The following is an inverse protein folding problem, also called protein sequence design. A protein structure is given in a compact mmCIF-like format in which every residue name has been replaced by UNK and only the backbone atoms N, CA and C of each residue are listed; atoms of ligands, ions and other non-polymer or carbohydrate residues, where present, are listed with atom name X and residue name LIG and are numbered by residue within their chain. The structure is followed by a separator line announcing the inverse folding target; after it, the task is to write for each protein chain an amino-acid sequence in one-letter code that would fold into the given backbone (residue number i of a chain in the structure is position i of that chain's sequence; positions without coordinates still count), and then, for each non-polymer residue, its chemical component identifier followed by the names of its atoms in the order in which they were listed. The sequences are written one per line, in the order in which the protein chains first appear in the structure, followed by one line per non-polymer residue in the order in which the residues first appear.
data_IF_368902011149
#
_entry.id   IF_368902011149
#
_cell.length_a   1.000
_cell.length_b   1.000
_cell.length_c   1.000
_cell.angle_alpha   90.00
_cell.angle_beta   90.00
_cell.angle_gamma   90.00
#
_symmetry.space_group_name_H-M   'P 1'
#
loop_
_entity.id
_entity.type
_entity.pdbx_description
1 polymer ?
#
# COMPACT_ATOMS: atom_id res chain seq x y z
N UNK A 1 1.38 -12.04 -23.18
CA UNK A 1 2.18 -10.97 -23.17
C UNK A 1 3.06 -10.90 -23.92
N UNK A 2 4.37 -11.82 -23.98
CA UNK A 2 5.60 -11.65 -25.16
C UNK A 2 4.95 -11.77 -26.95
N UNK A 3 4.06 -12.49 -26.36
CA UNK A 3 3.60 -13.10 -28.48
C UNK A 3 2.76 -11.61 -28.33
N UNK A 4 1.85 -11.40 -27.79
CA UNK A 4 0.83 -9.75 -28.30
C UNK A 4 2.20 -8.29 -28.29
N UNK A 5 3.36 -8.31 -27.73
CA UNK A 5 4.30 -7.27 -28.00
C UNK A 5 5.06 -7.52 -29.31
N UNK A 6 5.35 -9.10 -29.61
CA UNK A 6 5.79 -8.80 -30.59
C UNK A 6 4.81 -8.58 -31.99
N UNK A 7 3.64 -9.56 -31.65
CA UNK A 7 2.48 -8.85 -33.08
C UNK A 7 2.56 -6.98 -33.26
N UNK A 8 2.45 -6.59 -31.89
CA UNK A 8 2.39 -5.32 -31.98
C UNK A 8 3.45 -4.57 -32.69
N UNK A 9 5.12 -5.11 -32.17
CA UNK A 9 5.94 -4.48 -32.99
C UNK A 9 5.86 -4.77 -34.78
N UNK A 10 5.57 -6.33 -35.13
CA UNK A 10 5.44 -6.60 -36.26
C UNK A 10 5.00 -5.58 -36.85
N UNK A 11 3.74 -4.85 -36.76
CA UNK A 11 2.20 -4.47 -37.33
C UNK A 11 3.05 -2.91 -37.39
N UNK A 12 3.63 -2.33 -36.18
CA UNK A 12 4.47 -1.48 -36.34
C UNK A 12 5.24 -0.90 -37.08
N UNK A 13 6.58 -1.62 -37.29
CA UNK A 13 7.34 -2.56 -38.49
C UNK A 13 6.87 -2.39 -39.64
N UNK A 14 5.74 -2.82 -40.34
CA UNK A 14 4.65 -3.15 -41.41
C UNK A 14 4.32 -2.03 -41.78
N UNK A 15 3.44 -0.67 -40.85
CA UNK A 15 3.09 0.19 -41.20
C UNK A 15 4.13 1.76 -41.34
N UNK A 16 5.10 1.30 -41.03
CA UNK A 16 6.18 2.75 -40.82
C UNK A 16 6.73 1.74 -42.45
N UNK A 17 7.04 0.92 -42.69
CA UNK A 17 7.81 0.13 -44.06
C UNK A 17 6.84 0.50 -45.21
N UNK A 18 5.29 0.33 -44.66
CA UNK A 18 3.91 0.66 -45.78
C UNK A 18 4.07 2.35 -46.19
N UNK A 19 4.15 3.40 -45.31
CA UNK A 19 4.63 4.86 -45.18
C UNK A 19 5.73 5.51 -46.39
N UNK A 20 6.61 4.47 -45.93
CA UNK A 20 8.00 4.84 -46.80
C UNK A 20 8.04 4.34 -47.89
N UNK A 21 7.53 2.88 -48.34
CA UNK A 21 7.33 2.71 -49.60
C UNK A 21 6.33 3.89 -50.56
N UNK A 22 5.27 4.22 -49.97
CA UNK A 22 4.23 5.15 -50.80
C UNK A 22 4.55 6.48 -50.76
N UNK A 23 5.28 6.73 -49.76
CA UNK A 23 6.21 8.26 -49.85
C UNK A 23 7.41 8.41 -51.22
N UNK A 24 7.58 7.22 -50.84
CA UNK A 24 9.09 7.23 -52.25
C UNK A 24 8.07 7.24 -53.48
N UNK A 25 7.40 6.13 -53.98
CA UNK A 25 6.34 6.22 -55.02
C UNK A 25 5.97 7.16 -55.44
N UNK A 26 5.13 8.06 -54.18
CA UNK A 26 4.54 9.43 -54.38
C UNK A 26 5.61 10.25 -55.00
N UNK A 27 6.33 10.88 -54.34
CA UNK A 27 7.28 11.43 -54.63
C UNK A 27 7.75 11.49 -56.06
N UNK A 28 8.25 10.06 -56.29
CA UNK A 28 8.77 9.82 -58.10
C UNK A 28 7.56 9.85 -59.09
N UNK A 29 6.29 9.96 -58.67
CA UNK A 29 5.41 10.40 -59.24
C UNK A 29 4.99 11.66 -59.76
N UNK A 30 5.31 12.29 -58.70
CA UNK A 30 5.15 14.10 -58.56
C UNK A 30 6.73 14.85 -57.91
N UNK A 31 7.46 14.90 -58.92
CA UNK A 31 8.78 15.36 -58.28
C UNK A 31 8.55 16.51 -58.05
N UNK A 32 7.77 17.59 -58.60
CA UNK A 32 7.47 18.99 -58.52
C UNK A 32 7.28 19.09 -56.75
N UNK A 33 6.45 18.20 -56.18
CA UNK A 33 5.81 18.31 -54.88
C UNK A 33 6.52 17.65 -53.83
N UNK A 34 7.92 17.39 -54.36
CA UNK A 34 8.72 16.52 -53.15
C UNK A 34 8.40 16.98 -51.59
N UNK A 35 8.38 18.31 -51.48
CA UNK A 35 9.02 19.00 -50.06
C UNK A 35 7.84 18.97 -49.37
N UNK A 36 6.48 19.03 -50.01
CA UNK A 36 5.18 18.60 -49.05
C UNK A 36 4.67 17.27 -48.72
N UNK A 37 5.31 16.38 -49.98
CA UNK A 37 5.15 15.23 -49.66
C UNK A 37 5.98 14.35 -48.42
N UNK A 38 7.38 14.77 -48.32
CA UNK A 38 8.01 14.29 -47.44
C UNK A 38 7.98 14.74 -45.93
N UNK A 39 7.19 16.05 -46.21
CA UNK A 39 6.92 16.83 -44.81
C UNK A 39 5.56 16.32 -44.10
N UNK A 40 4.42 16.20 -44.82
CA UNK A 40 3.16 15.28 -44.56
C UNK A 40 3.27 13.93 -44.06
N UNK A 41 4.80 13.32 -44.93
CA UNK A 41 4.85 11.51 -44.41
C UNK A 41 5.94 11.98 -42.81
N UNK A 42 6.63 12.10 -42.73
CA UNK A 42 7.07 12.96 -41.39
C UNK A 42 6.38 13.02 -40.24
N UNK A 43 5.72 13.97 -40.61
CA UNK A 43 4.36 14.64 -39.58
C UNK A 43 3.96 13.01 -39.14
N UNK A 44 3.40 11.99 -40.23
CA UNK A 44 2.57 10.99 -39.95
C UNK A 44 3.36 9.48 -39.47
N UNK A 45 4.78 9.61 -39.62
CA UNK A 45 5.30 8.66 -38.91
C UNK A 45 5.89 9.20 -37.62
N UNK A 46 6.08 10.50 -37.11
CA UNK A 46 6.15 11.26 -35.90
C UNK A 46 4.77 10.96 -34.94
N UNK A 47 3.67 11.00 -35.54
CA UNK A 47 2.62 10.88 -34.89
C UNK A 47 2.09 9.43 -34.51
N UNK A 48 2.45 8.57 -35.63
CA UNK A 48 2.58 6.87 -35.28
C UNK A 48 3.47 6.27 -34.17
N UNK A 49 4.78 7.30 -33.93
CA UNK A 49 5.64 6.80 -33.26
C UNK A 49 5.24 7.32 -31.95
N UNK A 50 5.11 8.62 -31.60
CA UNK A 50 4.10 9.09 -30.52
C UNK A 50 3.16 7.90 -29.94
N UNK A 51 2.08 7.74 -30.70
CA UNK A 51 0.88 6.88 -30.16
C UNK A 51 1.68 5.54 -29.86
N UNK A 52 2.50 4.80 -30.78
CA UNK A 52 3.16 3.53 -30.16
C UNK A 52 3.99 3.87 -28.74
N UNK A 53 4.74 4.85 -28.29
CA UNK A 53 5.01 4.93 -27.08
C UNK A 53 4.32 5.04 -26.49
N UNK A 54 3.33 5.92 -26.26
CA UNK A 54 2.40 6.06 -25.49
C UNK A 54 1.38 4.27 -24.81
N UNK A 55 1.21 3.61 -25.84
CA UNK A 55 0.60 2.13 -25.72
C UNK A 55 1.35 1.65 -25.37
N UNK A 56 2.71 1.64 -25.61
CA UNK A 56 4.11 0.10 -25.28
C UNK A 56 3.97 0.63 -23.40
N UNK A 57 3.54 2.18 -22.88
CA UNK A 57 3.67 2.86 -21.56
C UNK A 57 2.45 2.00 -20.79
N UNK A 58 1.31 2.22 -21.88
CA UNK A 58 0.08 1.73 -21.31
C UNK A 58 -0.19 0.08 -20.85
N UNK A 59 0.69 0.05 -22.15
CA UNK A 59 0.34 -1.70 -21.70
C UNK A 59 1.22 -2.36 -21.14
N UNK A 60 2.62 -1.78 -20.53
CA UNK A 60 3.30 -2.04 -19.52
C UNK A 60 2.87 -1.94 -18.01
N UNK A 61 2.00 -1.10 -18.55
CA UNK A 61 2.00 -0.49 -17.33
C UNK A 61 0.70 -1.59 -16.72
N UNK A 62 -0.23 -1.82 -17.32
CA UNK A 62 -1.43 -2.17 -17.47
C UNK A 62 -0.58 -4.34 -16.66
N UNK A 63 0.47 -4.24 -17.50
CA UNK A 63 0.87 -5.74 -17.30
C UNK A 63 1.64 -5.79 -15.81
N UNK A 64 2.02 -4.43 -15.23
CA UNK A 64 2.96 -4.21 -14.03
C UNK A 64 1.26 -4.14 -13.19
N UNK A 65 0.59 -4.08 -13.19
CA UNK A 65 -0.74 -3.84 -12.31
C UNK A 65 -1.41 -5.16 -12.21
N UNK A 66 -1.32 -6.09 -13.08
CA UNK A 66 -1.78 -7.38 -13.59
C UNK A 66 -1.01 -8.31 -12.51
N UNK A 67 0.67 -8.19 -12.31
CA UNK A 67 1.26 -8.81 -11.95
C UNK A 67 1.12 -8.21 -10.38
N UNK A 68 1.05 -7.25 -9.97
CA UNK A 68 0.63 -6.44 -8.72
C UNK A 68 -0.46 -7.17 -7.96
N UNK A 69 -1.54 -7.58 -8.67
CA UNK A 69 -2.80 -7.96 -8.22
C UNK A 69 -2.70 -9.67 -8.52
N UNK A 70 -1.51 -10.34 -9.33
CA UNK A 70 -1.50 -11.95 -8.95
C UNK A 70 -0.58 -12.14 -7.26
N UNK A 71 0.17 -11.20 -7.13
CA UNK A 71 1.06 -11.17 -5.49
C UNK A 71 0.19 -10.96 -4.89
N UNK A 72 -0.32 -9.88 -4.30
CA UNK A 72 -1.28 -9.49 -3.55
C UNK A 72 -2.30 -10.87 -3.25
N UNK A 73 -3.41 -11.29 -4.26
CA UNK A 73 -3.93 -12.38 -3.98
C UNK A 73 -3.18 -13.69 -3.41
N UNK A 74 -2.11 -14.02 -3.73
CA UNK A 74 -1.18 -15.08 -3.39
C UNK A 74 -0.97 -14.61 -2.13
N UNK A 75 -0.23 -13.68 -1.63
CA UNK A 75 0.23 -12.72 0.01
C UNK A 75 -1.07 -13.29 0.58
N UNK A 76 -1.90 -12.52 0.05
CA UNK A 76 -3.35 -12.50 1.21
C UNK A 76 -3.69 -14.19 1.40
N UNK A 77 -3.71 -14.98 0.11
CA UNK A 77 -3.83 -16.65 0.18
C UNK A 77 -3.16 -16.55 1.73
N UNK A 78 -1.69 -17.05 1.41
CA UNK A 78 -0.88 -17.37 2.53
C UNK A 78 -0.91 -16.94 4.07
N UNK A 79 -1.30 -15.53 4.15
CA UNK A 79 -1.50 -14.19 5.24
C UNK A 79 -2.59 -15.13 6.12
N UNK A 80 -3.78 -15.30 5.15
CA UNK A 80 -4.92 -15.98 5.43
C UNK A 80 -4.57 -17.66 6.10
N UNK A 81 -3.98 -18.07 5.15
CA UNK A 81 -3.62 -19.80 5.63
C UNK A 81 -2.66 -20.07 6.90
N UNK A 82 -1.78 -18.87 7.57
CA UNK A 82 -1.12 -18.99 8.44
C UNK A 82 -2.21 -19.08 10.00
N UNK A 83 -2.67 -17.79 9.97
CA UNK A 83 -3.87 -18.01 11.62
C UNK A 83 -4.69 -18.91 11.40
N UNK A 84 -5.08 -19.67 10.22
CA UNK A 84 -6.14 -20.56 10.04
C UNK A 84 -5.46 -22.09 10.64
N UNK A 85 -4.19 -22.10 10.12
CA UNK A 85 -3.68 -23.14 10.45
C UNK A 85 -2.75 -23.55 11.58
N UNK A 86 -2.71 -22.22 12.38
CA UNK A 86 -2.16 -22.24 13.67
C UNK A 86 -3.57 -22.40 14.50
N UNK A 87 -4.73 -21.98 14.61
CA UNK A 87 -6.21 -22.20 15.03
C UNK A 87 -6.77 -23.30 15.33
N UNK A 88 -6.42 -24.36 13.94
CA UNK A 88 -6.75 -25.50 13.52
C UNK A 88 -5.57 -26.43 14.80
N UNK A 89 -4.94 -26.59 14.70
CA UNK A 89 -3.71 -27.02 15.46
C UNK A 89 -3.90 -26.88 17.27
N UNK A 90 -4.16 -25.79 17.65
CA UNK A 90 -4.49 -25.12 18.79
C UNK A 90 -5.92 -26.02 19.16
N UNK A 91 -6.76 -26.03 18.75
CA UNK A 91 -8.15 -27.12 18.38
C UNK A 91 -8.03 -28.22 18.49
N UNK A 92 -7.24 -28.45 17.98
CA UNK A 92 -6.95 -29.98 17.49
C UNK A 92 -6.02 -30.70 18.60
N UNK A 93 -5.23 -29.44 19.52
CA UNK A 93 -4.28 -30.65 20.74
C UNK A 93 -5.33 -30.31 21.80
N UNK A 94 -5.93 -29.65 22.19
CA UNK A 94 -7.07 -29.24 23.23
C UNK A 94 -8.24 -30.54 23.06
N UNK A 95 -8.65 -30.90 21.72
CA UNK A 95 -8.88 -31.80 21.91
C UNK A 95 -8.52 -33.46 22.03
N UNK A 96 -7.27 -33.62 21.82
CA UNK A 96 -6.17 -34.83 21.43
C UNK A 96 -5.57 -34.64 22.42
N UNK A 97 -5.12 -34.31 23.28
CA UNK A 97 -4.51 -34.22 24.69
C UNK A 97 -5.32 -33.98 25.62
N UNK A 98 -4.76 -34.37 27.25
CA UNK A 98 -5.30 -34.09 28.81
C UNK A 98 -3.82 -32.46 29.03
N UNK A 99 -4.91 -31.79 28.71
CA UNK A 99 -4.48 -30.32 29.04
C UNK A 99 -5.00 -30.22 30.20
N UNK A 100 -4.46 -29.38 31.29
CA UNK A 100 -4.77 -28.52 32.57
C UNK A 100 -5.50 -27.16 31.67
N UNK A 101 -6.80 -26.77 32.93
CA UNK A 101 -8.01 -25.64 32.41
C UNK A 101 -6.83 -24.58 32.02
N UNK A 102 -5.39 -24.11 32.50
CA UNK A 102 -4.59 -23.10 32.36
C UNK A 102 -3.80 -23.01 30.94
N UNK A 103 -3.82 -24.60 30.60
CA UNK A 103 -3.02 -24.46 29.00
C UNK A 103 -3.98 -24.71 27.93
N UNK A 104 -5.50 -25.25 28.55
CA UNK A 104 -6.88 -24.65 27.61
C UNK A 104 -6.85 -23.17 27.47
N UNK A 105 -7.23 -22.86 28.79
CA UNK A 105 -7.33 -21.05 28.44
C UNK A 105 -6.61 -20.19 27.48
N UNK A 106 -5.35 -20.71 27.97
CA UNK A 106 -4.31 -20.22 27.55
C UNK A 106 -4.13 -20.62 25.39
N UNK A 107 -4.45 -21.71 25.19
CA UNK A 107 -4.84 -22.17 23.68
C UNK A 107 -5.99 -21.10 22.79
N UNK A 108 -7.14 -21.15 24.11
CA UNK A 108 -8.41 -20.41 23.29
C UNK A 108 -8.09 -19.05 23.13
N UNK A 109 -7.64 -17.98 23.98
CA UNK A 109 -7.09 -16.80 24.09
C UNK A 109 -6.17 -16.80 22.67
N UNK A 110 -4.86 -17.83 22.05
CA UNK A 110 -4.34 -17.42 21.16
C UNK A 110 -4.88 -17.57 20.21
N UNK A 111 -5.77 -19.17 20.03
CA UNK A 111 -6.90 -18.79 19.15
C UNK A 111 -7.86 -17.50 18.21
N UNK A 112 -8.58 -16.77 19.79
CA UNK A 112 -8.80 -15.77 19.27
C UNK A 112 -7.99 -14.51 18.87
N UNK A 113 -6.86 -13.94 19.10
CA UNK A 113 -6.07 -13.30 18.85
C UNK A 113 -6.20 -13.91 17.42
N UNK A 114 -5.72 -14.82 17.22
CA UNK A 114 -5.55 -14.87 15.15
C UNK A 114 -6.81 -15.46 14.74
N UNK A 115 -7.88 -15.53 15.17
CA UNK A 115 -9.52 -14.96 14.47
C UNK A 115 -9.81 -13.35 14.81
N UNK A 116 -9.08 -12.38 15.46
CA UNK A 116 -9.10 -11.17 15.42
C UNK A 116 -8.03 -10.47 13.78
N UNK A 117 -7.35 -11.42 14.45
CA UNK A 117 -5.86 -11.02 12.61
C UNK A 117 -6.48 -11.40 11.56
N UNK A 118 -7.47 -12.01 11.39
CA UNK A 118 -8.27 -12.57 10.30
C UNK A 118 -9.02 -11.30 10.16
N UNK A 119 -10.00 -10.73 11.21
CA UNK A 119 -11.23 -10.13 11.09
C UNK A 119 -10.13 -8.72 10.49
N UNK A 120 -9.49 -8.14 11.32
CA UNK A 120 -8.47 -7.17 10.80
C UNK A 120 -8.27 -7.13 9.00
N UNK A 121 -7.85 -8.27 8.94
CA UNK A 121 -7.66 -8.12 7.61
C UNK A 121 -8.59 -8.24 6.79
N UNK A 122 -9.69 -8.90 6.92
CA UNK A 122 -11.36 -9.07 6.01
C UNK A 122 -11.47 -7.20 6.04
N UNK A 123 -11.27 -6.79 6.94
CA UNK A 123 -12.02 -5.73 7.09
C UNK A 123 -11.15 -4.61 6.26
N UNK A 124 -9.63 -4.47 5.84
CA UNK A 124 -8.94 -4.23 6.05
C UNK A 124 -9.51 -4.17 3.82
N UNK A 125 -9.77 -5.43 3.38
CA UNK A 125 -9.81 -6.01 2.02
C UNK A 125 -11.29 -4.49 2.04
N UNK A 126 -12.34 -5.03 2.62
CA UNK A 126 -13.25 -4.54 2.53
C UNK A 126 -13.28 -2.91 2.16
N UNK A 127 -12.22 -2.44 3.22
CA UNK A 127 -11.89 -0.81 2.86
C UNK A 127 -11.30 -0.47 1.77
N UNK A 128 -10.44 -1.24 1.37
CA UNK A 128 -9.71 -1.13 0.00
C UNK A 128 -10.82 -0.81 -1.23
N UNK A 129 -11.67 -2.19 -0.96
CA UNK A 129 -12.56 -2.22 -2.12
C UNK A 129 -14.01 -1.26 -1.62
N UNK A 130 -14.57 -0.47 -0.75
CA UNK A 130 -14.52 1.00 -0.82
C UNK A 130 -14.43 2.09 -1.20
N UNK A 131 -13.28 2.42 -1.19
CA UNK A 131 -12.38 3.21 -1.44
C UNK A 131 -12.14 3.21 -2.78
N UNK A 132 -11.97 2.13 -3.52
CA UNK A 132 -11.94 1.81 -5.05
C UNK A 132 -13.18 2.34 -5.97
N UNK A 133 -14.38 2.41 -4.90
CA UNK A 133 -15.64 3.29 -5.08
C UNK A 133 -15.85 4.94 -5.23
N UNK A 134 -15.49 5.26 -6.37
CA UNK A 134 -15.45 6.64 -6.56
C UNK A 134 -16.58 7.58 -5.86
N UNK A 135 -17.85 6.72 -5.69
CA UNK A 135 -18.82 6.94 -4.88
C UNK A 135 -19.08 6.79 -3.29
N UNK A 136 -18.34 6.17 -3.08
CA UNK A 136 -18.56 6.29 -1.78
C UNK A 136 -17.59 7.46 -0.97
N UNK A 137 -18.67 8.16 0.21
CA UNK A 137 -18.46 8.58 1.05
C UNK A 137 -18.03 8.40 2.68
N UNK A 138 -17.25 8.72 2.91
CA UNK A 138 -16.61 8.21 4.59
C UNK A 138 -18.07 8.92 5.39
N UNK A 139 -18.59 8.40 6.26
CA UNK A 139 -19.61 9.15 7.56
C UNK A 139 -18.70 9.86 8.09
N UNK A 140 -18.64 11.17 8.26
CA UNK A 140 -17.82 12.56 9.38
C UNK A 140 -18.59 12.42 10.10
N UNK A 141 -18.25 12.26 11.83
CA UNK A 141 -19.02 12.32 13.03
C UNK A 141 -17.53 12.81 13.72
N UNK A 142 -17.87 13.83 14.94
CA UNK A 142 -17.23 14.12 15.71
C UNK A 142 -16.12 13.67 16.63
N UNK A 143 -14.82 12.92 16.58
CA UNK A 143 -14.66 11.97 18.02
C UNK A 143 -13.22 12.70 18.55
N UNK A 144 -13.17 11.78 20.16
CA UNK A 144 -11.84 12.52 20.29
C UNK A 144 -10.55 11.23 19.71
N UNK A 145 -9.93 11.97 19.44
CA UNK A 145 -8.34 11.31 18.29
C UNK A 145 -7.42 10.91 19.44
N UNK A 146 -7.62 11.37 20.46
CA UNK A 146 -6.45 11.21 21.46
C UNK A 146 -6.89 9.42 22.12
N UNK A 147 -8.18 9.54 22.21
CA UNK A 147 -8.52 8.24 22.99
C UNK A 147 -8.53 6.84 22.15
N UNK A 148 -8.73 7.46 20.91
CA UNK A 148 -8.45 6.51 19.94
C UNK A 148 -7.24 6.03 19.24
N UNK A 149 -6.03 6.50 19.28
CA UNK A 149 -4.77 6.37 18.94
C UNK A 149 -4.54 6.03 20.49
N UNK A 150 -4.58 6.11 21.79
CA UNK A 150 -4.31 5.49 23.42
C UNK A 150 -4.86 4.17 22.96
N UNK A 151 -6.42 4.27 22.94
CA UNK A 151 -7.01 2.66 22.83
C UNK A 151 -5.80 1.69 21.84
N UNK A 152 -5.43 1.83 20.68
CA UNK A 152 -4.41 1.06 19.67
C UNK A 152 -3.31 0.95 20.14
N UNK A 153 -2.38 2.01 20.77
CA UNK A 153 -1.13 1.66 21.63
C UNK A 153 -1.66 0.97 21.99
N UNK A 154 -1.88 0.96 23.35
CA UNK A 154 -2.11 0.27 24.46
C UNK A 154 -2.82 -1.54 23.93
N UNK A 155 -3.71 -2.02 22.85
CA UNK A 155 -4.04 -2.72 22.22
C UNK A 155 -2.56 -3.60 21.89
N UNK A 156 -2.01 -2.64 21.28
CA UNK A 156 -0.60 -3.31 20.62
C UNK A 156 0.64 -3.81 21.35
N UNK A 157 0.80 -3.30 22.17
CA UNK A 157 1.82 -3.10 23.46
C UNK A 157 1.39 -4.28 24.03
N UNK A 158 -0.21 -4.78 24.26
CA UNK A 158 -0.58 -5.90 25.07
C UNK A 158 -0.23 -7.05 24.53
N UNK A 159 -0.15 -7.29 23.09
CA UNK A 159 -0.41 -8.41 21.98
C UNK A 159 0.92 -8.91 21.94
N UNK A 160 1.95 -8.48 22.18
CA UNK A 160 3.52 -8.63 21.77
C UNK A 160 4.35 -8.69 23.27
N UNK A 161 3.53 -9.01 24.26
CA UNK A 161 4.26 -9.11 25.86
C UNK A 161 5.28 -10.53 25.91
N UNK A 162 5.03 -10.89 24.99
CA UNK A 162 5.80 -12.67 24.97
C UNK A 162 7.32 -12.34 24.30
N UNK A 163 8.36 -12.37 24.87
CA UNK A 163 9.84 -11.73 25.17
C UNK A 163 10.55 -11.21 23.80
N UNK A 164 11.07 -10.05 25.02
CA UNK A 164 11.73 -8.92 23.93
C UNK A 164 10.76 -8.00 23.72
N UNK A 165 10.95 -7.02 24.58
CA UNK A 165 10.38 -6.36 24.58
C UNK A 165 10.23 -4.70 23.65
N UNK A 166 9.62 -4.66 22.34
CA UNK A 166 9.32 -3.94 21.50
C UNK A 166 8.34 -2.49 22.64
N UNK A 167 9.33 -1.21 22.84
CA UNK A 167 8.23 -0.47 23.70
C UNK A 167 7.60 0.35 22.72
N UNK A 168 6.33 0.47 22.58
CA UNK A 168 5.64 2.11 22.18
C UNK A 168 6.03 3.07 22.91
N UNK A 169 6.57 3.76 22.93
CA UNK A 169 6.53 5.23 23.67
C UNK A 169 4.79 6.54 23.08
N UNK A 170 4.37 6.98 23.87
CA UNK A 170 2.97 7.00 23.27
C UNK A 170 3.13 8.93 23.89
N UNK A 171 3.45 9.75 23.33
CA UNK A 171 3.38 10.93 23.38
C UNK A 171 1.99 11.86 22.96
N UNK A 172 0.93 11.67 23.83
CA UNK A 172 -0.54 12.13 23.09
C UNK A 172 -0.89 13.07 23.71
N UNK A 173 -1.21 14.54 23.37
CA UNK A 173 -2.35 15.44 23.85
C UNK A 173 -3.01 15.24 24.11
N UNK A 174 -3.87 15.02 25.03
CA UNK A 174 -5.81 14.91 25.76
C UNK A 174 -6.39 16.16 25.03
N UNK A 175 -7.39 15.39 24.59
CA UNK A 175 -8.59 15.98 24.35
C UNK A 175 -8.76 16.52 22.41
N UNK A 176 -7.90 15.91 21.85
CA UNK A 176 -7.36 16.48 20.84
C UNK A 176 -9.04 15.51 19.70
N UNK A 177 -9.64 16.59 19.04
CA UNK A 177 -10.90 16.08 18.11
C UNK A 177 -10.88 16.56 16.76
N UNK A 178 -11.27 15.42 16.36
CA UNK A 178 -11.61 15.85 14.62
C UNK A 178 -12.50 15.23 14.16
N UNK A 179 -12.87 15.89 13.07
CA UNK A 179 -14.49 14.98 12.22
C UNK A 179 -13.81 14.09 11.07
N UNK A 180 -14.18 13.30 11.09
CA UNK A 180 -14.26 12.05 10.50
C UNK A 180 -14.60 11.03 10.54
N UNK A 181 -14.48 9.93 9.58
CA UNK A 181 -14.76 8.47 9.83
C UNK A 181 -13.81 7.85 10.59
N UNK A 182 -14.40 7.36 12.09
CA UNK A 182 -13.80 6.99 13.41
C UNK A 182 -13.27 5.87 12.71
N UNK A 183 -14.18 4.85 12.27
CA UNK A 183 -13.46 3.32 11.42
C UNK A 183 -12.22 3.57 10.18
N UNK A 184 -12.78 4.41 9.52
CA UNK A 184 -11.46 4.26 8.12
C UNK A 184 -10.17 5.01 9.30
N UNK A 185 -10.48 6.27 9.87
CA UNK A 185 -9.22 6.53 10.64
C UNK A 185 -8.22 5.96 12.31
N UNK A 186 -9.42 5.35 12.34
CA UNK A 186 -8.86 3.96 13.32
C UNK A 186 -7.78 2.88 12.41
N UNK A 187 -8.44 2.25 11.22
CA UNK A 187 -7.15 1.53 10.51
C UNK A 187 -6.14 2.32 10.01
N UNK A 188 -6.14 4.20 9.56
CA UNK A 188 -5.10 4.63 9.56
C UNK A 188 -4.33 4.50 10.66
N UNK A 189 -4.31 4.52 11.72
CA UNK A 189 -3.97 4.91 12.96
C UNK A 189 -3.04 3.38 13.38
N UNK A 190 -3.75 2.04 13.54
CA UNK A 190 -3.31 0.40 13.39
C UNK A 190 -2.42 0.84 12.22
N UNK A 191 -2.78 0.69 10.94
CA UNK A 191 -1.62 0.36 10.21
C UNK A 191 -0.15 0.86 9.86
N UNK A 192 -0.41 2.81 10.47
CA UNK A 192 0.92 3.32 10.32
C UNK A 192 1.69 2.54 11.85
N UNK A 193 1.23 2.25 12.92
CA UNK A 193 1.76 1.62 14.09
C UNK A 193 2.18 0.55 13.94
N UNK A 194 1.45 -0.59 13.55
CA UNK A 194 1.75 -2.19 13.07
C UNK A 194 3.01 -1.95 12.12
N UNK A 195 3.29 -0.78 11.08
CA UNK A 195 4.06 -1.03 10.15
C UNK A 195 5.47 -0.74 10.65
N UNK A 196 5.39 0.59 11.74
CA UNK A 196 6.12 0.75 12.65
C UNK A 196 6.72 0.16 13.48
N UNK A 197 6.66 -1.19 13.70
CA UNK A 197 6.55 -1.83 15.43
C UNK A 197 6.90 -2.93 13.99
N UNK A 198 6.25 -3.89 12.88
CA UNK A 198 6.87 -4.30 12.22
C UNK A 198 8.58 -4.36 12.08
N UNK A 199 8.50 -3.13 11.26
CA UNK A 199 10.12 -2.84 10.84
C UNK A 199 10.88 -2.29 11.43
N UNK A 200 10.73 -2.37 12.41
CA UNK A 200 11.24 -1.60 13.91
C UNK A 200 12.28 -3.07 14.13
N UNK A 201 13.75 -2.51 14.26
CA UNK A 201 14.59 -4.21 14.84
C UNK A 201 13.85 -4.13 15.94
N UNK A 202 14.58 -5.62 16.55
CA UNK A 202 13.85 -6.00 17.80
C UNK A 202 14.66 -5.10 19.27
N UNK A 203 13.92 -4.84 20.12
CA UNK A 203 14.13 -4.13 21.04
C UNK A 203 14.27 -2.67 21.14
N UNK A 204 13.84 -1.95 19.49
CA UNK A 204 14.03 -0.30 19.02
C UNK A 204 12.91 0.03 19.19
N UNK A 205 12.75 0.98 20.51
CA UNK A 205 10.87 1.62 20.74
C UNK A 205 10.48 2.33 19.21
N UNK A 206 9.30 2.48 19.18
CA UNK A 206 8.13 3.00 18.44
C UNK A 206 8.15 3.91 19.42
N UNK A 207 8.03 5.28 18.06
CA UNK A 207 7.69 6.60 19.21
C UNK A 207 6.40 7.04 18.30
N UNK A 208 4.83 7.05 19.22
CA UNK A 208 3.88 7.97 18.63
C UNK A 208 3.51 9.11 19.02
N UNK A 209 3.10 10.01 18.65
CA UNK A 209 2.94 11.20 18.76
C UNK A 209 1.31 12.04 18.48
N UNK A 210 0.82 12.39 18.87
CA UNK A 210 -0.18 13.08 19.04
C UNK A 210 -0.24 14.66 19.36
N UNK A 211 -0.19 15.60 18.66
CA UNK A 211 -0.20 17.07 18.75
C UNK A 211 -0.74 17.87 18.07
N UNK A 212 -1.40 19.19 19.18
CA UNK A 212 -1.93 20.39 18.07
C UNK A 212 -0.99 21.29 18.37
N UNK A 213 -0.12 21.94 16.60
CA UNK A 213 0.32 22.89 16.43
C UNK A 213 0.11 23.90 15.52
N UNK A 214 0.07 25.24 15.37
CA UNK A 214 -0.19 26.14 14.62
C UNK A 214 -1.25 26.18 13.74
N UNK A 215 -2.70 25.62 14.28
CA UNK A 215 -4.17 25.15 14.45
C UNK A 215 -4.02 24.04 13.08
N UNK A 216 -3.35 23.32 13.56
CA UNK A 216 -3.33 21.71 12.86
C UNK A 216 -2.87 20.71 13.69
N UNK A 217 -3.60 19.60 13.40
CA UNK A 217 -3.15 18.53 14.54
C UNK A 217 -1.90 17.40 13.53
N UNK A 218 -1.28 17.04 14.35
CA UNK A 218 0.12 16.22 13.71
C UNK A 218 -0.37 14.88 14.31
N UNK A 219 -0.33 13.80 14.01
CA UNK A 219 0.05 12.44 13.99
C UNK A 219 1.36 12.16 13.58
N UNK A 220 2.53 11.44 14.13
CA UNK A 220 3.29 11.07 13.87
C UNK A 220 4.06 9.64 14.52
N UNK A 221 4.27 8.60 13.60
CA UNK A 221 4.91 7.56 13.94
C UNK A 221 6.61 7.19 13.46
N UNK A 222 7.18 6.95 14.40
CA UNK A 222 8.65 6.76 14.08
C UNK A 222 9.19 5.87 14.53
N UNK A 223 9.46 5.08 13.42
CA UNK A 223 10.54 3.83 13.61
C UNK A 223 12.08 3.73 13.39
N UNK A 224 12.69 2.38 13.97
CA UNK A 224 13.94 2.65 14.20
C UNK A 224 14.82 1.54 13.35
N UNK A 225 13.93 1.69 12.09
CA UNK A 225 14.35 0.03 11.38
C UNK A 225 14.83 0.16 10.39
N UNK A 226 14.81 0.09 9.31
CA UNK A 226 16.03 -0.33 7.79
C UNK A 226 15.51 0.46 7.22
N UNK A 227 14.98 2.05 7.03
CA UNK A 227 14.06 3.21 7.03
C UNK A 227 13.42 2.73 5.07
N UNK A 228 13.58 3.67 4.29
CA UNK A 228 12.80 3.62 2.98
C UNK A 228 13.97 4.58 2.09
N UNK A 229 13.98 4.01 1.21
CA UNK A 229 15.00 4.90 0.01
C UNK A 229 14.15 5.84 -0.56
N UNK A 230 14.56 6.74 -0.86
CA UNK A 230 14.11 8.09 -1.65
C UNK A 230 13.39 7.71 -2.56
N UNK A 231 13.85 6.54 -3.91
CA UNK A 231 13.51 6.25 -5.18
C UNK A 231 11.58 5.42 -4.33
N UNK A 232 11.83 4.75 -3.34
CA UNK A 232 10.71 4.03 -2.94
C UNK A 232 9.67 4.78 -2.04
N UNK A 233 9.63 5.83 -1.61
CA UNK A 233 9.01 6.66 -0.73
C UNK A 233 7.53 7.08 -1.64
N UNK A 234 7.38 7.42 -2.68
CA UNK A 234 6.30 7.17 -3.60
C UNK A 234 5.34 6.93 -3.47
N UNK A 235 6.22 5.45 -3.78
CA UNK A 235 5.55 3.90 -4.61
C UNK A 235 5.00 3.24 -3.69
N UNK A 236 5.11 3.60 -2.22
CA UNK A 236 4.99 2.39 -1.02
C UNK A 236 3.65 3.05 -0.46
N UNK A 237 2.89 3.77 -1.14
CA UNK A 237 1.18 4.49 -1.11
C UNK A 237 0.53 3.91 -2.43
N UNK A 238 1.47 2.93 -3.43
CA UNK A 238 0.72 2.58 -4.69
C UNK A 238 0.20 1.08 -4.25
N UNK A 239 -1.37 1.17 -4.46
CA UNK A 239 -2.20 -0.22 -4.64
C UNK A 239 -1.08 -1.63 -4.46
N UNK A 240 -1.15 -2.84 -3.27
CA UNK A 240 -0.13 -4.33 -3.91
C UNK A 240 1.09 -3.75 -3.95
N UNK A 241 1.79 -2.32 -3.37
CA UNK A 241 3.30 -2.15 -3.50
C UNK A 241 3.57 -2.97 -2.48
N UNK A 242 4.82 -3.40 -2.74
CA UNK A 242 6.12 -3.82 -1.35
C UNK A 242 7.56 -3.62 -2.16
N UNK A 243 8.19 -3.22 -1.44
CA UNK A 243 9.13 -2.90 -1.69
C UNK A 243 10.04 -4.44 -1.45
N UNK A 244 11.24 -4.98 -2.49
CA UNK A 244 11.85 -5.85 -2.81
C UNK A 244 10.86 -6.76 -3.33
N UNK A 245 11.43 -7.97 -3.81
CA UNK A 245 10.89 -8.81 -4.56
C UNK A 245 10.75 -10.26 -3.42
N UNK A 246 9.49 -11.39 -4.19
CA UNK A 246 8.77 -12.33 -3.16
C UNK A 246 9.84 -13.14 -2.53
N UNK A 247 10.86 -13.26 -3.39
CA UNK A 247 11.76 -14.25 -2.85
C UNK A 247 12.87 -13.83 -1.77
N UNK A 248 12.85 -12.26 -2.00
CA UNK A 248 13.60 -11.65 -0.74
C UNK A 248 13.16 -11.30 0.51
N UNK A 249 11.67 -11.20 0.66
CA UNK A 249 10.98 -10.22 1.46
C UNK A 249 11.09 -11.54 3.23
N UNK A 250 12.01 -11.04 3.85
CA UNK A 250 11.43 -11.58 5.02
C UNK A 250 10.11 -10.64 5.85
N UNK A 251 9.36 -10.03 5.39
CA UNK A 251 7.96 -9.55 6.34
C UNK A 251 6.87 -10.09 5.67
N UNK A 252 5.84 -10.12 6.63
CA UNK A 252 4.67 -10.59 5.89
C UNK A 252 3.80 -9.59 5.53
N UNK A 253 2.80 -9.45 4.81
CA UNK A 253 2.12 -8.07 4.79
C UNK A 253 1.31 -8.14 2.92
N UNK A 254 0.22 -7.99 3.22
CA UNK A 254 -0.78 -7.95 1.64
C UNK A 254 -0.59 -6.50 0.54
N UNK A 255 0.44 -5.18 1.16
CA UNK A 255 0.77 -3.95 0.62
C UNK A 255 -0.58 -3.17 0.43
N UNK A 256 -2.10 -3.47 1.55
CA UNK A 256 -2.93 -2.74 1.08
C UNK A 256 -2.95 -1.72 2.25
N UNK A 257 -1.89 -1.34 3.52
CA UNK A 257 -1.71 -1.10 4.27
C UNK A 257 -1.85 0.72 3.84
N UNK A 258 -0.63 0.94 3.78
CA UNK A 258 -0.23 2.02 3.21
C UNK A 258 -0.89 2.95 1.95
N UNK A 259 -1.30 2.06 1.30
CA UNK A 259 -2.42 2.79 0.50
C UNK A 259 -4.24 2.98 0.86
N UNK A 260 -4.20 2.15 1.79
CA UNK A 260 -5.71 2.50 2.81
C UNK A 260 -4.97 4.02 3.03
N UNK A 261 -4.01 3.54 4.01
CA UNK A 261 -3.98 5.26 5.04
C UNK A 261 -3.59 6.49 3.66
N UNK A 262 -3.35 6.18 2.80
CA UNK A 262 -3.15 7.80 1.66
C UNK A 262 -4.19 7.76 1.36
N UNK A 263 -5.20 6.91 0.98
CA UNK A 263 -6.90 6.98 0.18
C UNK A 263 -7.97 7.69 1.42
N UNK A 264 -7.36 6.93 2.58
CA UNK A 264 -8.54 7.75 3.81
C UNK A 264 -7.82 8.92 3.97
N UNK A 265 -6.97 9.26 4.24
CA UNK A 265 -6.19 10.79 4.68
C UNK A 265 -6.68 11.69 3.45
N UNK A 266 -6.14 11.64 2.45
CA UNK A 266 -7.27 12.18 0.82
C UNK A 266 -8.48 12.48 1.23
N UNK A 267 -9.22 11.63 1.67
CA UNK A 267 -10.83 11.79 1.69
C UNK A 267 -11.14 12.73 2.97
N UNK A 268 -9.98 12.76 3.45
CA UNK A 268 -10.12 13.60 4.80
C UNK A 268 -9.70 14.54 4.64
N UNK A 269 -9.03 15.35 3.61
CA UNK A 269 -8.48 16.48 3.38
C UNK A 269 -7.12 16.46 4.14
N UNK A 270 -6.56 15.54 4.61
CA UNK A 270 -4.81 15.09 5.18
C UNK A 270 -4.33 14.50 4.25
N UNK A 271 -2.84 15.30 4.38
CA UNK A 271 -1.24 14.80 4.33
C UNK A 271 -0.61 13.59 5.17
N UNK A 272 0.00 13.38 4.21
CA UNK A 272 0.77 12.51 4.95
C UNK A 272 2.65 12.71 4.28
N UNK A 273 3.66 12.41 5.12
CA UNK A 273 5.00 12.50 4.50
C UNK A 273 5.59 11.48 5.03
N UNK A 274 6.54 11.16 4.37
CA UNK A 274 7.72 9.97 4.84
C UNK A 274 8.56 11.10 5.03
N UNK A 275 9.46 10.70 6.43
CA UNK A 275 10.59 11.35 6.34
C UNK A 275 11.91 10.18 7.11
N UNK A 276 12.49 10.65 6.91
CA UNK A 276 14.35 9.53 7.53
C UNK A 276 14.18 10.05 8.72
N UNK A 277 14.30 8.53 9.49
CA UNK A 277 14.71 8.82 11.07
C UNK A 277 16.26 9.06 11.56
N UNK A 278 16.86 9.68 12.45
CA UNK A 278 18.08 9.40 12.80
C UNK A 278 18.40 7.79 13.63
N UNK A 279 19.40 7.98 13.93
CA UNK A 279 20.26 7.40 12.99
C UNK A 279 19.54 6.20 11.83
N UNK A 280 18.70 5.77 11.71
CA UNK A 280 17.91 4.35 11.17
C UNK A 280 16.59 5.29 11.17
N UNK A 281 15.82 4.75 10.58
CA UNK A 281 14.45 4.21 10.44
C UNK A 281 13.44 5.16 9.58
N UNK A 282 12.18 5.51 10.28
CA UNK A 282 11.41 6.17 8.92
C UNK A 282 10.39 6.87 10.06
N UNK A 283 9.64 8.30 9.63
CA UNK A 283 8.67 9.20 10.43
C UNK A 283 7.80 9.00 9.06
N UNK A 284 6.81 8.75 9.71
CA UNK A 284 5.48 8.66 9.29
C UNK A 284 4.73 10.00 9.56
N UNK A 285 4.48 10.79 9.21
CA UNK A 285 3.85 12.21 9.61
C UNK A 285 2.94 12.75 8.63
N UNK A 286 1.00 12.42 9.51
CA UNK A 286 0.05 12.95 9.11
C UNK A 286 0.12 14.09 9.74
N UNK A 287 -0.89 15.36 8.98
CA UNK A 287 -1.49 16.32 9.27
C UNK A 287 -3.12 16.76 8.66
N UNK A 288 -3.83 16.85 9.84
CA UNK A 288 -5.23 17.41 9.53
C UNK A 288 -4.99 18.70 9.68
N UNK A 289 -6.10 19.27 8.67
CA UNK A 289 -6.28 20.72 9.31
C UNK A 289 -7.35 20.97 10.25
N UNK A 290 -7.35 21.65 11.38
CA UNK A 290 -8.40 22.02 12.00
C UNK A 290 -9.67 22.69 11.03
N UNK A 291 -10.72 21.79 11.20
CA UNK A 291 -12.19 22.27 10.61
C UNK A 291 -13.26 23.02 11.71
#
# INVERSE_FOLDING_TARGET
MRKTLVIFYAIIIYAVAELVWWGYMLVHLNPSRKGMIMGEGMMFVMVFLIGAYFLHQSLNKEAKLQEQKKNFLLSVTHELKSPLASIKILLQTIQKRDLTKAQILNFIDKSLLDVERLDDMVENMLLASKIDNRSYTFPKAKFNMSVLVDSIVNRLQISKCDCNQQIINAEIEPKIEITGDKFALTSVVTNLVENAVKYSSPCETVNVKLFEKDGKIYFQVADHGIGIADSEKPRIFDKFYRVGSEDTRNTKGTGLGLYIVKEVLDKHQASIKVKDNRPAGSIFEVVFALT
#
